data_IF_257077277033
#
_entry.id   IF_257077277033
#
_cell.length_a   1.000
_cell.length_b   1.000
_cell.length_c   1.000
_cell.angle_alpha   90.00
_cell.angle_beta   90.00
_cell.angle_gamma   90.00
#
_symmetry.space_group_name_H-M   'P 1'
#
loop_
_entity.id
_entity.type
_entity.pdbx_description
1 polymer ?
#
# COMPACT_ATOMS: atom_id res chain seq x y z
N UNK A 1 15.62 69.27 -35.81
CA UNK A 1 16.49 68.35 -34.97
C UNK A 1 15.93 66.75 -35.09
N UNK A 2 16.05 66.29 -36.04
CA UNK A 2 16.03 64.97 -36.71
C UNK A 2 16.91 64.12 -36.38
N UNK A 3 16.78 63.49 -35.13
CA UNK A 3 18.11 62.50 -34.87
C UNK A 3 18.49 61.20 -35.78
N UNK A 4 19.00 61.44 -37.24
CA UNK A 4 19.62 60.90 -38.16
C UNK A 4 20.71 60.13 -37.59
N UNK A 5 20.46 59.14 -36.51
CA UNK A 5 21.91 58.50 -36.09
C UNK A 5 21.60 56.69 -36.69
N UNK A 6 22.71 56.48 -37.64
CA UNK A 6 22.36 54.91 -37.87
C UNK A 6 21.99 53.94 -37.53
N UNK A 7 21.13 53.09 -37.15
CA UNK A 7 20.72 51.85 -36.26
C UNK A 7 21.86 51.17 -35.97
N UNK A 8 22.38 51.13 -35.11
CA UNK A 8 23.73 50.13 -34.66
C UNK A 8 23.19 48.90 -34.94
N UNK A 9 23.52 48.21 -35.70
CA UNK A 9 23.58 46.86 -36.31
C UNK A 9 24.52 45.59 -35.14
N UNK A 10 24.49 46.30 -33.75
CA UNK A 10 25.26 45.40 -32.57
C UNK A 10 23.55 45.01 -31.45
N UNK A 11 22.75 45.85 -31.83
CA UNK A 11 21.60 45.77 -31.14
C UNK A 11 20.83 44.81 -31.21
N UNK A 12 20.39 44.23 -32.70
CA UNK A 12 19.60 43.02 -33.14
C UNK A 12 20.24 41.97 -32.73
N UNK A 13 21.70 41.78 -32.88
CA UNK A 13 22.49 40.67 -32.48
C UNK A 13 22.32 40.34 -30.87
N UNK A 14 22.72 41.29 -30.51
CA UNK A 14 22.58 41.48 -28.80
C UNK A 14 21.08 40.70 -28.38
N UNK A 15 19.74 41.95 -28.75
CA UNK A 15 18.48 40.86 -28.62
C UNK A 15 18.17 39.35 -28.84
N UNK A 16 19.25 38.77 -30.15
CA UNK A 16 18.35 37.47 -30.84
C UNK A 16 19.68 36.97 -29.63
N UNK A 17 20.60 37.10 -29.27
CA UNK A 17 21.32 36.21 -27.93
C UNK A 17 20.59 36.42 -26.45
N UNK A 18 19.90 37.39 -26.28
CA UNK A 18 19.35 37.37 -24.84
C UNK A 18 17.79 36.77 -25.46
N UNK A 19 17.40 36.56 -26.26
CA UNK A 19 16.36 35.52 -25.78
C UNK A 19 16.36 34.12 -26.71
N UNK A 20 17.49 33.33 -26.79
CA UNK A 20 18.31 32.45 -27.19
C UNK A 20 18.99 31.87 -25.04
N UNK A 21 19.19 32.85 -24.80
CA UNK A 21 19.83 32.65 -23.38
C UNK A 21 18.25 32.43 -22.95
N UNK A 22 17.01 33.40 -22.99
CA UNK A 22 16.24 32.82 -22.03
C UNK A 22 15.28 31.65 -22.32
N UNK A 23 15.63 31.00 -23.97
CA UNK A 23 14.67 29.95 -24.20
C UNK A 23 15.71 28.64 -23.55
N UNK A 24 17.01 28.67 -23.38
CA UNK A 24 17.72 28.03 -22.58
C UNK A 24 17.50 27.56 -20.84
N UNK A 25 17.04 28.77 -20.78
CA UNK A 25 16.34 28.70 -19.18
C UNK A 25 15.58 28.33 -19.12
N UNK A 26 14.50 28.85 -19.58
CA UNK A 26 13.08 27.97 -19.51
C UNK A 26 13.36 26.76 -19.73
N UNK A 27 13.79 26.46 -20.59
CA UNK A 27 13.79 24.43 -21.09
C UNK A 27 14.60 24.01 -20.20
N UNK A 28 15.55 24.52 -19.48
CA UNK A 28 16.43 23.91 -18.58
C UNK A 28 15.25 23.57 -17.03
N UNK A 29 14.18 25.22 -16.67
CA UNK A 29 13.13 25.53 -15.67
C UNK A 29 12.29 24.30 -15.72
N UNK A 30 11.94 24.26 -17.21
CA UNK A 30 10.60 23.38 -17.18
C UNK A 30 11.41 21.87 -17.36
N UNK A 31 12.46 21.43 -17.32
CA UNK A 31 12.96 19.93 -17.34
C UNK A 31 12.82 19.84 -15.72
N UNK A 32 13.60 20.47 -15.00
CA UNK A 32 13.95 20.45 -13.43
C UNK A 32 11.80 20.39 -12.82
N UNK A 33 11.23 21.12 -13.21
CA UNK A 33 10.14 21.01 -12.67
C UNK A 33 9.19 20.18 -13.16
N UNK A 34 9.55 19.35 -14.33
CA UNK A 34 9.33 17.86 -14.38
C UNK A 34 10.00 17.01 -13.70
N UNK A 35 11.03 16.95 -13.45
CA UNK A 35 11.35 16.08 -12.91
C UNK A 35 11.14 16.21 -11.49
N UNK A 36 10.91 17.45 -10.83
CA UNK A 36 10.64 17.18 -9.15
C UNK A 36 9.10 16.97 -9.34
N UNK A 37 8.58 17.07 -10.62
CA UNK A 37 6.97 16.89 -10.46
C UNK A 37 6.45 15.23 -10.49
N UNK A 38 7.72 14.59 -11.36
CA UNK A 38 7.65 12.91 -11.25
C UNK A 38 7.92 12.25 -9.68
N UNK A 39 9.30 12.88 -9.19
CA UNK A 39 10.33 12.69 -8.10
C UNK A 39 8.51 12.42 -7.08
N UNK A 40 7.74 13.61 -6.94
CA UNK A 40 6.90 14.05 -6.03
C UNK A 40 5.87 12.68 -6.24
N UNK A 41 5.55 12.20 -7.34
CA UNK A 41 4.54 10.82 -8.21
C UNK A 41 4.81 9.69 -7.31
N UNK A 42 6.37 9.39 -7.70
CA UNK A 42 6.89 8.34 -7.36
C UNK A 42 6.14 8.44 -5.23
N UNK A 43 6.64 9.62 -4.51
CA UNK A 43 6.57 9.65 -3.43
C UNK A 43 5.09 9.39 -2.98
N UNK A 44 4.84 10.13 -3.53
CA UNK A 44 2.93 9.93 -3.63
C UNK A 44 2.48 8.36 -3.61
N UNK A 45 3.03 7.58 -4.48
CA UNK A 45 2.71 6.31 -4.68
C UNK A 45 3.70 5.36 -3.73
N UNK A 46 4.67 5.56 -3.32
CA UNK A 46 5.78 4.88 -2.27
C UNK A 46 4.39 5.04 -0.44
N UNK A 47 4.45 6.43 -0.34
CA UNK A 47 3.20 6.59 0.68
C UNK A 47 1.98 5.22 0.55
N UNK A 48 1.09 5.18 -0.73
CA UNK A 48 0.16 4.39 -0.74
C UNK A 48 0.21 3.13 -0.39
N UNK A 49 1.98 2.53 -0.98
CA UNK A 49 1.95 1.11 -1.15
C UNK A 49 2.27 0.88 0.74
N UNK A 50 3.22 1.56 1.59
CA UNK A 50 3.10 1.87 3.16
C UNK A 50 2.32 1.93 3.97
N UNK A 51 1.10 2.30 3.10
CA UNK A 51 -0.56 2.49 3.72
C UNK A 51 -0.92 1.57 3.66
N UNK A 52 -0.89 0.77 2.69
CA UNK A 52 -1.43 -0.82 2.50
C UNK A 52 -0.91 -2.07 3.26
N UNK A 53 0.30 -2.19 3.34
CA UNK A 53 1.23 -3.14 4.17
C UNK A 53 1.26 -2.40 5.84
N UNK A 54 0.50 -1.50 6.18
CA UNK A 54 0.40 -1.08 7.55
C UNK A 54 -0.86 -1.63 7.65
N UNK A 55 -2.31 -1.86 6.99
CA UNK A 55 -3.58 -2.29 7.03
C UNK A 55 -3.53 -3.74 6.68
N UNK A 56 -2.69 -4.02 5.75
CA UNK A 56 -2.54 -5.46 6.03
C UNK A 56 -1.63 -6.26 7.34
N UNK A 57 -0.92 -5.94 7.70
CA UNK A 57 -0.31 -6.24 9.07
C UNK A 57 -1.12 -5.96 10.34
N UNK A 58 -2.10 -4.75 10.26
CA UNK A 58 -3.17 -4.96 11.06
C UNK A 58 -4.38 -6.33 10.88
N UNK A 59 -4.70 -6.03 9.73
CA UNK A 59 -5.51 -7.54 9.75
C UNK A 59 -5.35 -9.05 9.88
N UNK A 60 -3.71 -9.23 9.54
CA UNK A 60 -2.84 -10.43 10.07
C UNK A 60 -2.91 -10.38 11.33
N UNK A 61 -2.21 -9.50 12.07
CA UNK A 61 -2.46 -9.28 13.58
C UNK A 61 -3.57 -9.88 14.42
N UNK A 62 -5.02 -9.25 13.68
CA UNK A 62 -6.42 -9.11 14.87
C UNK A 62 -6.66 -10.72 14.77
N UNK A 63 -6.29 -11.18 12.97
CA UNK A 63 -6.80 -12.68 12.76
C UNK A 63 -5.93 -13.56 13.72
N UNK A 64 -4.48 -13.62 13.71
CA UNK A 64 -3.95 -14.52 14.64
C UNK A 64 -4.43 -14.30 16.35
N UNK A 65 -4.63 -12.97 16.47
CA UNK A 65 -5.11 -13.10 18.26
C UNK A 65 -6.58 -13.52 18.43
N UNK A 66 -7.48 -13.44 17.16
CA UNK A 66 -8.96 -13.69 17.44
C UNK A 66 -8.54 -15.41 17.17
N UNK A 67 -7.60 -15.72 16.29
CA UNK A 67 -7.65 -17.71 16.29
C UNK A 67 -6.92 -17.98 17.89
N UNK A 68 -5.70 -17.55 18.68
CA UNK A 68 -5.11 -17.86 19.48
C UNK A 68 -6.23 -17.80 20.43
N UNK A 69 -7.17 -16.62 20.89
CA UNK A 69 -8.45 -16.66 21.67
C UNK A 69 -9.20 -17.83 21.79
N UNK A 70 -9.46 -18.09 19.97
CA UNK A 70 -10.65 -18.80 19.93
C UNK A 70 -10.46 -20.58 20.37
N UNK A 71 -8.71 -20.72 20.16
CA UNK A 71 -8.47 -21.95 20.12
C UNK A 71 -8.33 -22.19 21.87
N UNK A 72 -8.01 -21.23 22.61
CA UNK A 72 -7.68 -20.73 23.57
C UNK A 72 -9.34 -20.99 24.70
N UNK A 73 -10.34 -20.79 24.04
CA UNK A 73 -11.40 -20.28 24.88
C UNK A 73 -11.86 -21.69 25.39
N UNK A 74 -11.81 -22.75 25.02
CA UNK A 74 -11.77 -24.38 25.81
C UNK A 74 -10.94 -24.41 26.61
N UNK A 75 -9.73 -24.36 26.79
CA UNK A 75 -9.16 -24.15 27.85
C UNK A 75 -9.55 -23.30 29.48
N UNK A 76 -9.66 -21.81 28.82
CA UNK A 76 -10.28 -20.81 30.08
C UNK A 76 -11.59 -21.29 30.47
N UNK A 77 -12.61 -22.07 29.67
CA UNK A 77 -14.20 -21.77 29.89
C UNK A 77 -14.52 -23.20 30.25
N UNK A 78 -13.52 -24.37 30.37
CA UNK A 78 -14.04 -25.60 30.63
C UNK A 78 -14.32 -25.74 31.98
N UNK A 79 -15.56 -26.12 32.18
CA UNK A 79 -16.17 -26.31 33.70
C UNK A 79 -16.99 -24.82 34.24
N UNK A 80 -16.61 -23.93 33.53
CA UNK A 80 -17.30 -22.75 33.46
C UNK A 80 -18.70 -22.84 33.13
N UNK A 81 -18.71 -22.67 31.83
CA UNK A 81 -20.08 -23.11 30.87
C UNK A 81 -20.35 -24.07 29.98
N UNK A 82 -21.73 -24.09 29.35
CA UNK A 82 -21.66 -26.07 29.48
C UNK A 82 -20.90 -25.93 27.50
N UNK A 83 -20.57 -26.89 26.89
CA UNK A 83 -19.86 -27.15 26.09
C UNK A 83 -20.00 -26.13 24.58
N UNK A 84 -21.37 -26.58 24.42
CA UNK A 84 -21.97 -25.73 23.24
C UNK A 84 -21.69 -23.87 23.22
N UNK A 85 -21.47 -23.58 24.21
CA UNK A 85 -21.43 -22.31 24.58
C UNK A 85 -19.77 -21.75 24.23
N UNK A 86 -18.76 -22.74 25.04
CA UNK A 86 -17.74 -22.57 24.82
C UNK A 86 -17.29 -22.83 23.09
N UNK A 87 -18.29 -23.67 22.67
CA UNK A 87 -18.29 -24.39 21.13
C UNK A 87 -18.62 -23.01 20.11
N UNK A 88 -19.60 -22.57 20.65
CA UNK A 88 -20.02 -21.75 19.83
C UNK A 88 -19.36 -19.87 20.03
N UNK A 89 -18.66 -20.05 21.09
CA UNK A 89 -17.68 -19.08 21.44
C UNK A 89 -16.24 -18.88 20.69
N UNK A 90 -15.65 -19.92 20.58
CA UNK A 90 -14.64 -20.59 19.66
C UNK A 90 -14.73 -20.30 17.97
N UNK A 91 -16.04 -20.60 17.68
CA UNK A 91 -16.29 -20.72 16.74
C UNK A 91 -16.40 -19.19 15.98
N UNK A 92 -17.03 -18.50 16.78
CA UNK A 92 -16.98 -16.54 16.26
C UNK A 92 -16.19 -16.44 16.16
N UNK A 93 -14.78 -16.56 17.09
CA UNK A 93 -13.34 -16.08 16.97
C UNK A 93 -12.33 -16.75 15.90
N UNK A 94 -13.16 -18.13 15.66
CA UNK A 94 -12.20 -18.52 14.78
C UNK A 94 -12.58 -18.29 13.23
N UNK A 95 -13.57 -18.12 13.22
CA UNK A 95 -14.32 -17.38 11.76
C UNK A 95 -14.27 -16.16 11.68
N UNK A 96 -14.05 -15.63 12.59
CA UNK A 96 -13.21 -13.83 12.72
C UNK A 96 -11.91 -13.91 12.33
N UNK A 97 -11.15 -14.82 12.78
CA UNK A 97 -10.08 -14.87 12.10
C UNK A 97 -9.72 -15.34 10.78
N UNK A 98 -10.71 -16.14 10.17
CA UNK A 98 -10.44 -16.37 9.13
C UNK A 98 -11.29 -15.42 8.09
N UNK A 99 -12.09 -14.64 8.35
CA UNK A 99 -12.29 -13.43 7.85
C UNK A 99 -11.20 -12.48 7.48
N UNK A 100 -10.43 -12.38 8.82
CA UNK A 100 -9.21 -11.07 8.87
C UNK A 100 -8.20 -11.80 7.66
N UNK A 101 -7.92 -12.77 8.06
CA UNK A 101 -6.74 -13.53 6.44
C UNK A 101 -7.23 -13.15 4.86
N UNK A 102 -8.91 -13.54 5.47
CA UNK A 102 -9.36 -13.96 3.64
C UNK A 102 -9.68 -12.33 3.38
N UNK A 103 -10.23 -10.75 3.74
CA UNK A 103 -10.07 -9.77 3.87
C UNK A 103 -8.24 -9.07 3.48
N UNK A 104 -7.22 -9.87 3.92
CA UNK A 104 -5.85 -9.54 3.71
C UNK A 104 -5.70 -10.47 2.14
N UNK A 105 -6.01 -10.93 1.88
CA UNK A 105 -6.09 -11.75 0.70
C UNK A 105 -6.43 -10.67 -0.79
N UNK A 106 -7.76 -10.24 -0.24
CA UNK A 106 -9.01 -9.59 -1.08
C UNK A 106 -8.16 -8.31 -1.63
N UNK A 107 -7.67 -7.89 -0.42
CA UNK A 107 -6.77 -6.75 -0.94
C UNK A 107 -5.63 -6.70 -1.87
N UNK A 108 -5.26 -7.61 -2.30
CA UNK A 108 -4.17 -8.17 -3.19
C UNK A 108 -4.35 -8.71 -4.51
N UNK A 109 -5.66 -8.83 -4.42
CA UNK A 109 -6.49 -8.91 -5.98
C UNK A 109 -7.44 -7.91 -6.35
N UNK A 110 -7.24 -6.80 -5.45
CA UNK A 110 -7.32 -5.48 -6.11
C UNK A 110 -6.87 -4.12 -6.43
N UNK A 111 -5.32 -4.64 -7.08
CA UNK A 111 -4.44 -3.74 -7.15
C UNK A 111 -4.96 -2.35 -7.80
N UNK A 112 -5.58 -1.29 -7.47
CA UNK A 112 -5.70 -0.37 -8.02
C UNK A 112 -4.98 0.29 -9.15
N UNK A 113 -5.08 1.27 -9.85
CA UNK A 113 -4.56 1.71 -11.35
C UNK A 113 -3.26 2.06 -11.26
N UNK A 114 -2.15 1.22 -11.94
CA UNK A 114 -0.75 1.10 -11.66
C UNK A 114 -0.15 2.48 -11.19
N UNK A 115 0.63 2.86 -10.23
CA UNK A 115 1.43 3.93 -9.81
C UNK A 115 2.31 3.91 -10.97
N UNK A 116 3.12 5.00 -11.23
CA UNK A 116 4.84 5.22 -11.66
C UNK A 116 5.66 4.04 -10.52
N UNK A 117 6.25 3.99 -11.24
CA UNK A 117 7.30 2.07 -10.42
C UNK A 117 7.38 2.50 -9.32
N UNK A 118 6.82 2.09 -7.99
CA UNK A 118 7.35 2.68 -6.34
C UNK A 118 8.79 2.69 -6.73
N UNK A 119 9.57 2.97 -5.97
CA UNK A 119 11.03 2.37 -5.60
C UNK A 119 11.25 2.04 -4.39
N UNK A 120 9.99 1.44 -3.34
CA UNK A 120 9.72 0.47 -2.75
C UNK A 120 10.12 -0.88 -2.90
N UNK A 121 10.38 -1.70 -2.23
CA UNK A 121 10.60 -3.09 -2.16
C UNK A 121 9.32 -3.64 -1.67
N UNK A 122 8.19 -3.82 -3.38
CA UNK A 122 6.76 -4.76 -2.74
C UNK A 122 7.55 -6.24 -1.79
N UNK A 123 6.70 -6.49 -0.66
CA UNK A 123 6.47 -7.89 -0.21
C UNK A 123 5.77 -8.77 -1.33
N UNK A 124 6.53 -9.79 -2.27
CA UNK A 124 6.02 -10.54 -3.19
C UNK A 124 4.72 -11.11 -2.82
N UNK A 125 3.34 -10.57 -3.50
CA UNK A 125 1.95 -11.15 -3.56
C UNK A 125 1.97 -12.65 -3.63
N UNK A 126 2.74 -13.37 -3.68
CA UNK A 126 2.57 -14.88 -3.84
C UNK A 126 2.95 -15.25 -2.57
N UNK A 127 3.88 -14.71 -1.65
CA UNK A 127 4.06 -14.68 -0.24
C UNK A 127 3.08 -14.51 0.24
N UNK A 128 2.01 -13.33 0.11
CA UNK A 128 1.13 -13.05 1.08
C UNK A 128 0.06 -13.90 0.94
N UNK A 129 0.01 -14.61 0.03
CA UNK A 129 -1.46 -15.49 -0.49
C UNK A 129 -1.17 -17.08 -0.22
N UNK A 130 -0.21 -17.32 -0.22
CA UNK A 130 0.79 -18.81 0.34
C UNK A 130 0.23 -18.75 2.07
N UNK A 131 0.59 -17.52 2.55
CA UNK A 131 0.76 -17.75 4.26
C UNK A 131 -0.10 -17.20 4.73
N UNK A 132 -1.25 -16.31 4.30
CA UNK A 132 -2.85 -16.71 4.82
C UNK A 132 -3.54 -17.86 4.18
N UNK A 133 -3.51 -18.25 2.98
CA UNK A 133 -4.31 -19.02 2.63
C UNK A 133 -3.69 -20.50 3.66
N UNK A 134 -2.54 -20.59 4.16
CA UNK A 134 -1.93 -21.15 5.14
C UNK A 134 -2.86 -21.62 6.31
N UNK A 135 -3.08 -19.86 6.95
CA UNK A 135 -3.67 -19.45 7.94
C UNK A 135 -5.07 -19.60 7.80
N UNK A 136 -5.65 -19.90 6.90
CA UNK A 136 -6.77 -20.09 6.88
C UNK A 136 -7.45 -21.57 6.69
N UNK A 137 -6.51 -22.10 5.94
CA UNK A 137 -6.45 -23.76 6.69
C UNK A 137 -6.23 -23.96 7.46
N UNK A 138 -5.35 -23.57 8.85
CA UNK A 138 -5.46 -23.47 10.22
C UNK A 138 -6.78 -23.01 10.65
N UNK A 139 -7.49 -22.08 10.38
CA UNK A 139 -8.02 -22.03 10.78
C UNK A 139 -9.46 -22.59 10.85
N UNK A 140 -9.65 -23.54 9.71
CA UNK A 140 -10.80 -24.54 9.20
C UNK A 140 -10.69 -25.66 9.94
N UNK A 141 -9.10 -26.02 9.81
CA UNK A 141 -8.75 -26.97 10.95
C UNK A 141 -9.34 -26.77 12.39
N UNK A 142 -8.80 -25.64 13.18
CA UNK A 142 -9.40 -25.43 14.18
C UNK A 142 -10.91 -25.34 14.51
N UNK A 143 -11.77 -24.69 13.42
CA UNK A 143 -12.97 -25.24 13.58
C UNK A 143 -13.31 -26.70 14.07
N UNK A 144 -12.89 -27.11 13.04
CA UNK A 144 -13.52 -28.59 13.06
C UNK A 144 -12.91 -29.23 14.16
N UNK A 145 -11.62 -29.25 14.47
CA UNK A 145 -10.95 -29.73 16.15
C UNK A 145 -12.19 -29.35 17.10
N UNK A 146 -12.21 -28.32 17.34
CA UNK A 146 -13.61 -27.43 18.07
C UNK A 146 -14.90 -28.24 18.78
N UNK A 147 -15.26 -28.84 17.39
CA UNK A 147 -16.74 -29.35 17.00
C UNK A 147 -16.40 -31.01 17.38
N UNK A 148 -15.14 -31.46 16.89
CA UNK A 148 -14.83 -32.65 17.21
C UNK A 148 -14.43 -33.04 18.61
N UNK A 149 -13.82 -32.24 19.39
CA UNK A 149 -13.19 -32.36 20.70
C UNK A 149 -14.67 -32.18 21.54
#
# INVERSE_FOLDING_TARGET
MTDDTPPDPAKPAHAAKQLVKSADKLATSAEQQTNSADRRTVLAADRTVLAAERTYAAWVRTGLAALAAGIGARALLDKLVPDWMIAGTGSVLVLFSALCFIAAIWREFAPGVPPPKPDTAKLPGWLLILVNGFLVMVSIAALIGLWLA
#
